data_IF_100410520404
#
_entry.id   IF_100410520404
#
_cell.length_a   1.000
_cell.length_b   1.000
_cell.length_c   1.000
_cell.angle_alpha   90.00
_cell.angle_beta   90.00
_cell.angle_gamma   90.00
#
_symmetry.space_group_name_H-M   'P 1'
#
loop_
_entity.id
_entity.type
_entity.pdbx_description
1 polymer ?
#
# COMPACT_ATOMS: atom_id res chain seq x y z
N UNK A 1 -35.92 -1.25 -10.09
CA UNK A 1 -35.62 -1.32 -8.91
C UNK A 1 -35.35 -0.42 -8.56
N UNK A 2 -35.05 -0.22 -7.24
CA UNK A 2 -34.21 0.56 -6.12
C UNK A 2 -32.81 0.11 -6.49
N UNK A 3 -31.94 0.99 -6.33
CA UNK A 3 -30.05 0.95 -6.31
C UNK A 3 -29.96 0.21 -5.22
N UNK A 4 -28.97 -0.80 -5.19
CA UNK A 4 -28.23 -1.21 -4.02
C UNK A 4 -27.39 -0.14 -3.70
N UNK A 5 -27.32 0.02 -2.00
CA UNK A 5 -26.46 0.96 -1.38
C UNK A 5 -25.25 0.45 -1.03
N UNK A 6 -24.16 0.74 -1.19
CA UNK A 6 -22.85 0.53 -1.16
C UNK A 6 -22.32 1.15 -0.35
N UNK A 7 -21.75 0.97 1.10
CA UNK A 7 -20.62 1.94 1.78
C UNK A 7 -19.41 1.33 1.08
N UNK A 8 -18.59 2.83 1.07
CA UNK A 8 -17.06 2.49 0.78
C UNK A 8 -16.46 3.16 2.39
N UNK A 9 -15.95 2.41 2.99
CA UNK A 9 -14.85 3.49 4.45
C UNK A 9 -13.09 3.11 4.06
N UNK A 10 -12.63 4.15 4.33
CA UNK A 10 -11.72 4.14 3.65
C UNK A 10 -10.81 5.05 5.22
N UNK A 11 -9.33 5.08 5.58
CA UNK A 11 -8.76 5.91 6.44
C UNK A 11 -8.96 7.43 6.17
N UNK A 12 -7.95 7.33 4.90
CA UNK A 12 -7.50 8.89 4.61
C UNK A 12 -7.95 8.83 3.14
N UNK A 13 -7.34 9.87 2.33
CA UNK A 13 -7.19 10.08 0.82
C UNK A 13 -6.17 10.83 0.71
N UNK A 14 -5.25 10.35 1.04
CA UNK A 14 -3.88 11.20 0.60
C UNK A 14 -3.52 10.39 -0.89
N UNK A 15 -1.78 11.29 -0.95
CA UNK A 15 -1.48 10.27 -1.38
C UNK A 15 -0.47 9.11 -1.38
N UNK A 16 -0.66 8.12 -1.94
CA UNK A 16 -0.04 6.83 -1.37
C UNK A 16 -0.79 5.62 -2.38
N UNK A 17 -0.46 3.98 -2.30
CA UNK A 17 -0.85 3.37 -3.12
C UNK A 17 -1.76 2.78 -2.83
N UNK A 18 -2.39 2.40 -1.36
CA UNK A 18 -3.76 2.37 -0.69
C UNK A 18 -4.71 2.69 -1.72
N UNK A 19 -4.77 4.63 -1.01
CA UNK A 19 -5.60 5.48 -1.79
C UNK A 19 -5.62 5.24 -2.96
N UNK A 20 -4.52 5.63 -4.06
CA UNK A 20 -5.02 5.31 -5.06
C UNK A 20 -5.54 3.86 -5.65
N UNK A 21 -5.47 2.28 -5.17
CA UNK A 21 -5.74 1.26 -5.74
C UNK A 21 -7.99 1.96 -5.13
N UNK A 22 -8.35 3.08 -4.94
CA UNK A 22 -9.99 3.25 -4.85
C UNK A 22 -10.12 3.41 -5.86
N UNK A 23 -9.40 4.57 -6.65
CA UNK A 23 -9.93 4.90 -7.98
C UNK A 23 -10.80 3.98 -9.02
N UNK A 24 -9.66 2.92 -9.24
CA UNK A 24 -10.37 1.55 -10.27
C UNK A 24 -11.46 1.55 -9.23
N UNK A 25 -11.38 0.57 -8.24
CA UNK A 25 -12.63 0.54 -7.38
C UNK A 25 -13.50 1.24 -7.75
N UNK A 26 -13.73 2.48 -7.55
CA UNK A 26 -15.11 3.16 -7.86
C UNK A 26 -15.30 2.99 -9.48
N UNK A 27 -14.29 3.14 -10.84
CA UNK A 27 -14.78 2.86 -11.88
C UNK A 27 -15.41 1.93 -12.32
N UNK A 28 -15.37 0.60 -11.03
CA UNK A 28 -16.08 -0.89 -11.89
C UNK A 28 -17.62 -0.41 -11.68
N UNK A 29 -18.13 0.40 -10.53
CA UNK A 29 -19.22 0.65 -10.46
C UNK A 29 -20.28 1.03 -11.48
N UNK A 30 -21.72 -0.17 -11.60
CA UNK A 30 -22.38 0.82 -12.90
C UNK A 30 -23.51 1.31 -12.17
N UNK A 31 -23.11 2.96 -11.85
CA UNK A 31 -23.89 3.92 -10.87
C UNK A 31 -25.43 3.76 -11.97
N UNK A 32 -25.90 3.00 -12.49
CA UNK A 32 -27.62 3.14 -13.05
C UNK A 32 -27.79 1.86 -11.90
N UNK A 33 -26.75 1.41 -11.54
CA UNK A 33 -27.65 0.11 -10.34
C UNK A 33 -27.46 0.61 -9.16
N UNK A 34 -26.32 1.21 -8.76
CA UNK A 34 -25.98 1.34 -7.42
C UNK A 34 -25.38 2.80 -7.11
N UNK A 35 -25.84 3.23 -6.03
CA UNK A 35 -25.53 4.23 -4.91
C UNK A 35 -24.26 4.40 -3.96
N UNK A 36 -23.22 4.69 -4.30
CA UNK A 36 -22.02 4.77 -3.90
C UNK A 36 -21.88 5.80 -2.77
N UNK A 37 -21.97 5.63 -1.28
CA UNK A 37 -21.44 6.32 -0.45
C UNK A 37 -19.70 6.01 -0.07
N UNK A 38 -19.54 7.16 -0.18
CA UNK A 38 -18.00 7.37 0.20
C UNK A 38 -17.34 7.77 1.35
N UNK A 39 -16.96 7.18 2.78
CA UNK A 39 -16.64 7.46 3.64
C UNK A 39 -15.16 7.64 4.12
N UNK A 40 -14.44 9.12 4.30
CA UNK A 40 -13.15 9.29 4.82
C UNK A 40 -13.30 9.84 6.18
N UNK A 41 -12.58 8.62 7.09
CA UNK A 41 -12.22 8.60 8.12
C UNK A 41 -11.39 9.58 9.00
N UNK A 42 -10.38 10.41 7.95
CA UNK A 42 -9.68 11.38 8.56
C UNK A 42 -9.50 12.36 7.22
N UNK A 43 -9.82 13.61 7.68
CA UNK A 43 -9.59 14.94 6.67
C UNK A 43 -8.07 15.22 6.50
N UNK A 44 -7.59 13.93 5.68
CA UNK A 44 -6.31 14.36 4.40
C UNK A 44 -7.03 13.58 3.35
N UNK A 45 -7.54 14.66 2.30
CA UNK A 45 -7.81 14.57 1.22
C UNK A 45 -7.58 14.89 -0.12
N UNK A 46 -5.91 14.84 -0.17
CA UNK A 46 -5.08 15.51 -1.43
C UNK A 46 -5.88 14.92 -2.66
N UNK A 47 -6.38 13.77 -2.80
CA UNK A 47 -6.36 13.17 -4.07
C UNK A 47 -8.06 13.39 -3.86
N UNK A 48 -8.99 13.65 -2.94
CA UNK A 48 -10.48 14.12 -3.27
C UNK A 48 -10.77 15.12 -5.36
N UNK A 49 -10.13 15.54 -5.64
CA UNK A 49 -10.21 16.19 -7.05
C UNK A 49 -10.34 14.76 -8.17
N UNK A 50 -9.65 13.59 -7.91
CA UNK A 50 -9.37 12.29 -8.50
C UNK A 50 -10.94 11.56 -8.61
N UNK A 51 -11.83 11.51 -7.34
CA UNK A 51 -12.79 10.61 -7.14
C UNK A 51 -13.91 10.69 -8.34
N UNK A 52 -14.11 9.44 -8.54
CA UNK A 52 -15.13 9.60 -9.47
C UNK A 52 -16.56 10.55 -9.38
N UNK A 53 -16.44 11.35 -10.17
CA UNK A 53 -17.93 12.42 -9.54
C UNK A 53 -19.56 11.39 -9.81
N UNK A 54 -19.75 10.36 -10.16
CA UNK A 54 -20.64 9.56 -10.33
C UNK A 54 -21.06 9.19 -8.83
N UNK A 55 -20.14 9.57 -7.53
CA UNK A 55 -20.36 8.72 -6.62
C UNK A 55 -21.27 9.81 -5.57
N UNK A 56 -22.37 9.06 -5.40
CA UNK A 56 -23.59 9.59 -4.77
C UNK A 56 -23.76 10.15 -3.47
N UNK A 57 -22.77 10.11 -2.50
CA UNK A 57 -22.41 11.09 -1.54
C UNK A 57 -20.80 10.44 -0.57
N UNK A 58 -19.95 11.71 -0.74
CA UNK A 58 -19.14 11.88 0.12
C UNK A 58 -18.96 12.18 1.16
N UNK A 59 -18.86 11.18 2.38
CA UNK A 59 -18.46 11.89 4.10
C UNK A 59 -17.28 11.81 4.16
N UNK A 60 -16.48 13.29 4.48
CA UNK A 60 -15.31 13.15 5.35
C UNK A 60 -15.47 13.77 7.19
N UNK A 61 -15.07 13.09 7.34
CA UNK A 61 -14.87 13.42 9.03
C UNK A 61 -14.12 14.44 9.16
N UNK A 62 -14.26 15.42 9.61
CA UNK A 62 -13.99 17.31 9.66
C UNK A 62 -12.94 17.11 11.39
N UNK A 63 -13.68 16.15 11.84
CA UNK A 63 -13.20 16.53 13.07
C UNK A 63 -12.02 15.59 13.97
N UNK A 64 -11.22 15.11 13.23
CA UNK A 64 -10.18 14.74 13.86
C UNK A 64 -9.12 15.62 14.78
N UNK A 65 -8.70 16.84 14.12
CA UNK A 65 -8.02 17.40 15.11
C UNK A 65 -8.60 18.17 16.44
N UNK A 66 -9.87 17.89 16.31
CA UNK A 66 -10.83 18.42 17.60
C UNK A 66 -10.64 17.47 18.85
N UNK A 67 -10.92 16.37 18.35
CA UNK A 67 -10.91 15.02 19.34
C UNK A 67 -9.49 14.55 20.54
N UNK A 68 -8.55 14.82 19.50
CA UNK A 68 -7.06 15.19 20.57
C UNK A 68 -6.95 15.78 21.37
N UNK A 69 -7.59 16.99 21.02
CA UNK A 69 -7.28 18.32 22.18
C UNK A 69 -8.51 18.40 23.62
N UNK A 70 -9.09 17.06 23.61
CA UNK A 70 -9.56 17.34 24.92
C UNK A 70 -8.68 16.88 26.12
N UNK A 71 -8.80 17.20 27.01
CA UNK A 71 -8.00 17.38 28.03
C UNK A 71 -7.31 15.82 28.70
N UNK A 72 -8.85 15.31 28.75
CA UNK A 72 -8.44 13.79 28.74
C UNK A 72 -7.05 12.83 28.07
N UNK A 73 -6.96 13.00 26.53
CA UNK A 73 -6.54 12.85 25.35
C UNK A 73 -5.27 13.10 25.98
N UNK A 74 -5.36 14.54 26.54
CA UNK A 74 -3.65 14.84 26.37
C UNK A 74 -3.26 14.62 28.08
N UNK A 75 -3.84 14.24 29.07
CA UNK A 75 -3.55 13.36 30.31
C UNK A 75 -3.18 12.33 30.10
N UNK A 76 -3.59 11.37 29.47
CA UNK A 76 -3.55 9.99 29.12
C UNK A 76 -1.88 10.33 27.80
N UNK A 77 -1.58 10.95 26.80
CA UNK A 77 -0.68 10.53 26.55
C UNK A 77 0.56 11.52 27.10
N UNK A 78 0.37 12.44 28.58
CA UNK A 78 1.19 12.51 28.94
C UNK A 78 1.68 11.66 30.34
N UNK A 79 0.86 10.63 30.83
CA UNK A 79 0.56 9.48 31.63
C UNK A 79 1.60 8.18 30.89
N UNK A 80 1.22 7.95 29.14
CA UNK A 80 2.02 7.02 28.88
C UNK A 80 3.23 7.17 28.23
N UNK A 81 4.28 8.48 28.25
CA UNK A 81 5.42 9.30 28.25
C UNK A 81 5.67 9.41 29.68
N UNK A 82 5.30 9.23 30.95
CA UNK A 82 5.92 9.33 32.11
C UNK A 82 5.85 7.64 32.31
N UNK A 83 5.32 6.95 31.97
CA UNK A 83 5.43 5.30 31.98
C UNK A 83 6.23 4.65 31.37
N UNK A 84 6.28 5.12 30.28
CA UNK A 84 7.57 4.77 28.80
C UNK A 84 8.98 5.34 29.61
N UNK A 85 9.44 5.81 31.05
CA UNK A 85 10.56 6.49 31.77
C UNK A 85 11.03 5.35 32.55
N UNK A 86 9.75 4.75 33.07
CA UNK A 86 9.90 3.79 34.53
C UNK A 86 9.65 2.14 34.16
N UNK A 87 10.22 1.46 32.90
CA UNK A 87 10.73 0.30 32.80
C UNK A 87 9.79 -1.12 33.62
N UNK A 88 8.21 -0.77 33.28
CA UNK A 88 7.26 -1.45 33.56
C UNK A 88 6.73 -2.62 32.59
N UNK A 89 7.42 -3.03 31.72
CA UNK A 89 7.47 -3.16 30.51
C UNK A 89 6.24 -4.06 30.27
N UNK A 90 5.49 -4.95 31.16
CA UNK A 90 4.55 -5.65 30.56
C UNK A 90 3.28 -5.32 30.71
N UNK A 91 3.14 -4.60 31.92
CA UNK A 91 1.54 -3.84 32.70
C UNK A 91 1.36 -2.84 31.90
N UNK A 92 2.30 -2.28 31.31
CA UNK A 92 1.99 -0.69 30.62
C UNK A 92 1.73 -1.50 29.27
N UNK A 93 2.32 -2.81 28.63
CA UNK A 93 1.47 -2.68 26.89
C UNK A 93 0.41 -2.73 27.06
N UNK A 94 -0.09 -3.81 27.82
CA UNK A 94 -1.78 -4.43 27.94
C UNK A 94 -2.78 -2.71 28.89
N UNK A 95 -2.01 -2.30 29.90
CA UNK A 95 -2.81 -0.07 29.71
C UNK A 95 -2.63 0.34 28.71
N UNK A 96 -1.61 0.14 27.61
CA UNK A 96 -1.72 1.09 26.61
C UNK A 96 -2.49 0.74 25.18
N UNK A 97 -2.85 -1.00 25.85
CA UNK A 97 -3.72 -1.41 24.39
C UNK A 97 -5.22 -0.77 25.01
N UNK A 98 -5.15 -1.14 26.08
CA UNK A 98 -6.96 -0.61 26.83
C UNK A 98 -7.11 0.73 26.54
N UNK A 99 -6.15 1.82 27.08
CA UNK A 99 -6.26 3.00 26.55
C UNK A 99 -6.88 3.49 25.33
N UNK A 100 -5.95 2.92 24.30
CA UNK A 100 -6.01 2.54 22.94
C UNK A 100 -7.29 2.36 22.51
N UNK A 101 -7.76 1.41 22.89
CA UNK A 101 -8.99 0.58 22.63
C UNK A 101 -10.19 1.61 22.92
N UNK A 102 -10.21 2.18 24.23
CA UNK A 102 -11.18 3.30 24.57
C UNK A 102 -11.20 4.67 23.78
N UNK A 103 -9.83 4.67 23.39
CA UNK A 103 -9.96 6.35 22.53
C UNK A 103 -10.40 6.18 21.15
N UNK A 104 -10.29 4.12 20.65
CA UNK A 104 -11.02 3.81 19.49
C UNK A 104 -12.14 3.98 19.46
N UNK A 105 -12.86 3.53 20.44
CA UNK A 105 -14.38 3.29 21.10
C UNK A 105 -14.91 4.32 21.29
N UNK A 106 -14.53 5.14 21.88
CA UNK A 106 -15.35 6.58 21.80
C UNK A 106 -15.27 7.51 20.45
N UNK A 107 -14.07 7.35 19.63
CA UNK A 107 -13.82 8.19 18.60
C UNK A 107 -15.10 7.20 17.46
N UNK A 108 -15.12 6.00 17.23
CA UNK A 108 -15.92 5.38 16.67
C UNK A 108 -17.44 5.29 17.05
N UNK A 109 -17.86 5.13 18.40
CA UNK A 109 -19.53 5.95 18.57
C UNK A 109 -19.61 7.38 18.01
N UNK A 110 -18.71 8.06 18.39
CA UNK A 110 -18.60 9.99 17.87
C UNK A 110 -19.09 9.71 16.14
N UNK A 111 -18.54 8.75 15.55
CA UNK A 111 -18.25 8.80 14.05
C UNK A 111 -19.70 8.24 13.62
N UNK A 112 -20.33 7.45 14.32
CA UNK A 112 -21.58 6.84 13.98
C UNK A 112 -22.47 7.52 14.72
N UNK A 113 -22.28 8.11 15.50
CA UNK A 113 -23.85 9.26 15.91
C UNK A 113 -23.79 10.44 15.12
N UNK A 114 -22.47 10.92 14.34
CA UNK A 114 -22.72 12.38 13.76
C UNK A 114 -23.21 12.06 12.30
N UNK A 115 -22.40 10.75 11.63
CA UNK A 115 -22.79 10.51 10.49
C UNK A 115 -24.21 9.90 9.99
N UNK A 116 -23.54 8.60 10.59
CA UNK A 116 -24.50 7.51 10.54
C UNK A 116 -25.42 6.84 11.15
N UNK A 117 -26.11 7.72 12.69
CA UNK A 117 -27.42 7.59 13.21
C UNK A 117 -28.58 7.75 12.21
N UNK A 118 -29.35 8.00 11.66
CA UNK A 118 -30.08 8.39 10.99
C UNK A 118 -30.18 7.28 9.54
N UNK A 119 -29.15 6.80 9.22
CA UNK A 119 -28.85 5.66 8.03
C UNK A 119 -30.01 4.50 8.15
N UNK A 120 -30.27 4.06 7.25
CA UNK A 120 -31.41 2.80 7.07
C UNK A 120 -30.74 1.89 6.85
N UNK A 121 -29.24 1.53 6.77
CA UNK A 121 -28.04 0.66 6.81
C UNK A 121 -28.31 0.84 5.05
N UNK A 122 -27.13 -0.09 5.03
CA UNK A 122 -26.32 -0.83 3.68
C UNK A 122 -26.61 -1.84 3.07
N UNK A 123 -26.68 -2.22 1.52
CA UNK A 123 -26.81 -3.33 1.18
C UNK A 123 -25.80 -4.26 1.21
N UNK A 124 -24.25 -3.51 0.83
CA UNK A 124 -23.12 -3.82 1.32
C UNK A 124 -22.09 -2.82 1.96
N UNK A 125 -21.40 -2.94 2.90
CA UNK A 125 -20.80 -2.11 3.42
C UNK A 125 -19.17 -2.51 3.39
N UNK A 126 -18.03 -1.79 2.58
CA UNK A 126 -16.75 -2.20 2.45
C UNK A 126 -15.86 -1.53 3.25
N UNK A 127 -14.82 -2.05 3.53
CA UNK A 127 -13.66 -1.48 4.61
C UNK A 127 -12.54 -2.06 3.48
N UNK A 128 -11.87 -1.00 2.72
CA UNK A 128 -10.92 -1.05 2.16
C UNK A 128 -9.42 -1.33 2.37
N UNK A 129 -9.33 -1.30 4.11
CA UNK A 129 -8.38 -1.79 4.67
C UNK A 129 -8.33 -2.44 6.20
N UNK A 130 -7.86 -3.25 6.60
CA UNK A 130 -7.79 -4.12 7.77
C UNK A 130 -7.84 -2.71 8.94
N UNK A 131 -7.60 -3.28 10.41
CA UNK A 131 -7.84 -2.72 11.62
C UNK A 131 -8.39 -1.95 11.91
N UNK A 132 -8.19 -0.50 12.49
CA UNK A 132 -9.64 0.70 13.04
C UNK A 132 -10.25 0.81 11.96
N UNK A 133 -10.07 0.94 10.75
CA UNK A 133 -11.34 1.52 10.02
C UNK A 133 -12.50 -0.31 10.01
N UNK A 134 -11.66 -1.37 9.30
CA UNK A 134 -13.04 -2.33 9.63
C UNK A 134 -13.34 -2.83 10.68
N UNK A 135 -12.65 -2.19 11.94
CA UNK A 135 -13.72 -2.25 13.47
C UNK A 135 -14.07 -0.90 13.09
N UNK A 136 -14.31 -0.17 12.84
CA UNK A 136 -15.48 1.02 12.98
C UNK A 136 -16.87 0.00 11.53
N UNK A 137 -16.36 -0.58 10.59
CA UNK A 137 -17.20 -0.86 10.16
C UNK A 137 -18.05 -2.51 10.18
N UNK A 138 -17.83 -2.65 11.62
CA UNK A 138 -18.10 -4.25 12.11
C UNK A 138 -18.70 -3.67 13.17
N UNK A 139 -18.33 -2.86 14.12
CA UNK A 139 -19.02 -2.73 15.37
C UNK A 139 -19.95 -1.72 15.28
N UNK A 140 -20.22 -0.59 14.10
CA UNK A 140 -21.02 0.83 13.98
C UNK A 140 -21.63 0.20 12.34
N UNK A 141 -21.73 0.12 11.29
CA UNK A 141 -21.82 -0.06 10.29
C UNK A 141 -23.13 -1.48 10.40
N UNK A 142 -24.55 -0.66 9.70
CA UNK A 142 -25.55 -1.19 9.43
C UNK A 142 -25.36 -2.07 8.14
N UNK A 143 -25.22 -3.37 7.77
CA UNK A 143 -25.39 -3.54 6.26
C UNK A 143 -26.06 -5.00 6.43
N UNK A 144 -26.26 -5.19 4.89
CA UNK A 144 -26.88 -6.87 4.76
C UNK A 144 -25.67 -7.53 4.69
N UNK A 145 -24.16 -7.34 3.82
CA UNK A 145 -22.82 -8.00 3.35
C UNK A 145 -22.18 -6.81 4.26
N UNK A 146 -20.65 -7.36 4.86
CA UNK A 146 -20.00 -7.00 5.16
C UNK A 146 -18.44 -7.36 4.63
N UNK A 147 -18.05 -6.55 3.57
CA UNK A 147 -16.23 -7.17 3.55
C UNK A 147 -15.86 -6.44 4.14
N UNK A 148 -14.20 -6.70 4.08
CA UNK A 148 -13.15 -6.02 4.59
C UNK A 148 -12.03 -6.72 3.49
N UNK A 149 -11.41 -5.85 3.07
CA UNK A 149 -10.08 -5.66 2.29
C UNK A 149 -8.96 -5.81 3.39
N UNK A 150 -7.68 -6.94 3.22
CA UNK A 150 -6.61 -6.81 3.66
C UNK A 150 -5.58 -7.04 2.89
N UNK A 151 -4.41 -5.59 3.53
CA UNK A 151 -4.06 -5.48 1.90
C UNK A 151 -1.89 -5.89 2.64
N UNK A 152 -2.31 -6.62 3.78
CA UNK A 152 -0.39 -7.02 4.69
C UNK A 152 -0.53 -8.10 4.58
N UNK A 153 0.64 -8.80 4.39
CA UNK A 153 1.24 -10.00 4.47
C UNK A 153 1.62 -10.66 5.45
N UNK A 154 1.52 -9.91 6.41
CA UNK A 154 1.93 -9.92 7.77
C UNK A 154 0.97 -9.42 9.09
N UNK A 155 1.07 -9.88 10.22
CA UNK A 155 -0.21 -9.80 10.71
C UNK A 155 0.23 -8.89 12.61
N UNK A 156 0.27 -7.59 12.37
CA UNK A 156 1.07 -7.03 12.99
C UNK A 156 0.04 -6.82 14.69
N UNK A 157 -1.55 -6.87 14.07
CA UNK A 157 -2.51 -6.36 14.67
C UNK A 157 -3.28 -8.02 15.22
N UNK A 158 -3.08 -9.11 14.89
CA UNK A 158 -3.43 -10.04 15.50
C UNK A 158 -4.88 -10.57 16.22
N UNK A 159 -4.81 -9.59 17.08
CA UNK A 159 -5.88 -9.94 18.23
C UNK A 159 -6.58 -9.06 17.89
N UNK A 160 -6.85 -7.87 16.73
CA UNK A 160 -8.05 -7.19 16.74
C UNK A 160 -8.80 -7.68 15.52
N UNK A 161 -7.33 -8.08 14.62
CA UNK A 161 -8.00 -8.91 13.40
C UNK A 161 -8.80 -10.15 13.79
N UNK A 162 -8.12 -10.94 14.88
CA UNK A 162 -9.07 -12.53 14.84
C UNK A 162 -10.88 -11.83 15.72
N UNK A 163 -10.51 -10.64 16.40
CA UNK A 163 -12.44 -10.35 16.99
C UNK A 163 -13.12 -9.92 16.22
N UNK A 164 -12.95 -9.19 15.05
CA UNK A 164 -14.06 -8.38 13.89
C UNK A 164 -13.72 -9.90 12.54
N UNK A 165 -12.85 -10.42 12.19
CA UNK A 165 -12.85 -11.27 11.42
C UNK A 165 -14.53 -12.15 11.21
N UNK A 166 -14.92 -12.79 12.50
CA UNK A 166 -16.53 -13.40 12.01
C UNK A 166 -17.36 -12.56 11.76
N UNK A 167 -18.00 -11.22 11.99
CA UNK A 167 -18.48 -10.45 11.86
C UNK A 167 -18.78 -9.53 9.92
N UNK A 168 -17.47 -10.16 9.67
CA UNK A 168 -17.30 -10.28 7.59
C UNK A 168 -17.46 -11.33 7.15
N UNK A 169 -18.50 -11.03 6.08
CA UNK A 169 -18.99 -11.98 5.41
C UNK A 169 -17.76 -12.55 4.33
N UNK A 170 -16.81 -11.56 3.77
CA UNK A 170 -15.86 -11.74 2.66
C UNK A 170 -14.79 -10.66 3.27
N UNK A 171 -13.57 -12.08 3.21
CA UNK A 171 -12.06 -11.07 3.52
C UNK A 171 -11.33 -11.10 2.31
N UNK A 172 -11.37 -9.97 1.45
CA UNK A 172 -10.30 -9.66 0.40
C UNK A 172 -9.09 -9.76 0.67
N UNK A 173 -8.21 -10.65 -0.18
CA UNK A 173 -6.52 -10.38 0.30
C UNK A 173 -6.32 -10.05 -1.47
N UNK A 174 -5.03 -9.63 -1.29
CA UNK A 174 -4.69 -8.33 -2.46
C UNK A 174 -3.97 -9.45 -3.53
N UNK A 175 -3.50 -10.75 -3.20
CA UNK A 175 -2.65 -11.27 -4.18
C UNK A 175 -2.66 -13.29 -3.63
N UNK A 176 -2.59 -14.12 -4.57
CA UNK A 176 -2.55 -15.26 -3.50
C UNK A 176 -1.98 -15.60 -2.66
N UNK A 177 -0.60 -14.92 -2.78
CA UNK A 177 0.56 -15.19 -2.24
C UNK A 177 -0.01 -14.71 -0.17
N UNK A 178 -0.64 -13.22 -0.58
CA UNK A 178 -0.94 -12.39 0.49
C UNK A 178 -2.23 -13.68 0.94
N UNK A 179 -3.38 -14.30 0.49
CA UNK A 179 -4.12 -14.95 0.96
C UNK A 179 -3.96 -16.54 1.84
N UNK A 180 -2.42 -17.31 0.86
CA UNK A 180 -2.32 -18.24 1.58
C UNK A 180 -1.37 -18.03 2.80
N UNK A 181 -0.79 -16.43 2.96
CA UNK A 181 0.05 -15.98 3.96
C UNK A 181 -1.19 -15.88 5.46
N UNK A 182 -2.59 -14.87 4.71
CA UNK A 182 -3.08 -14.90 5.83
C UNK A 182 -4.28 -16.18 6.22
N UNK A 183 -4.25 -17.27 5.48
CA UNK A 183 -5.12 -19.02 5.72
C UNK A 183 -4.20 -19.47 7.37
N UNK A 184 -2.61 -18.85 6.85
CA UNK A 184 -1.57 -19.65 8.01
C UNK A 184 -2.03 -18.91 9.32
N UNK A 185 -2.13 -17.71 9.52
CA UNK A 185 -2.42 -17.17 10.70
C UNK A 185 -3.77 -17.26 11.10
N UNK A 186 -4.92 -17.29 10.08
CA UNK A 186 -6.62 -17.69 10.25
C UNK A 186 -6.97 -18.77 9.83
N UNK A 187 -6.85 -19.90 10.07
CA UNK A 187 -6.97 -20.94 9.57
C UNK A 187 -8.68 -21.17 9.33
N UNK A 188 -9.69 -20.62 10.93
CA UNK A 188 -10.66 -20.34 11.15
C UNK A 188 -11.22 -20.08 9.81
N UNK A 189 -10.91 -19.16 9.59
CA UNK A 189 -11.71 -18.15 8.32
C UNK A 189 -11.01 -17.57 6.85
N UNK A 190 -10.29 -18.96 6.74
CA UNK A 190 -9.69 -19.09 5.61
C UNK A 190 -10.84 -19.31 4.36
N UNK A 191 -11.99 -20.10 4.60
CA UNK A 191 -13.44 -19.61 4.08
C UNK A 191 -13.90 -18.75 3.53
N UNK A 192 -13.68 -17.57 4.24
CA UNK A 192 -14.28 -16.47 3.56
C UNK A 192 -13.03 -15.82 3.05
N UNK A 193 -12.26 -16.21 2.92
CA UNK A 193 -11.12 -15.12 1.99
C UNK A 193 -11.02 -15.69 0.51
N UNK A 194 -11.31 -14.41 -0.30
CA UNK A 194 -11.15 -14.67 -1.86
C UNK A 194 -10.18 -13.52 -2.24
N UNK A 195 -9.43 -13.63 -3.51
CA UNK A 195 -8.90 -12.75 -4.13
C UNK A 195 -9.37 -11.49 -5.09
N UNK A 196 -8.84 -10.18 -4.87
CA UNK A 196 -9.33 -9.53 -5.51
C UNK A 196 -8.01 -8.39 -5.32
N UNK A 197 -7.26 -8.30 -6.46
CA UNK A 197 -5.73 -7.82 -6.52
C UNK A 197 -6.31 -6.42 -7.23
N UNK A 198 -5.09 -5.62 -6.45
CA UNK A 198 -4.69 -4.24 -6.69
C UNK A 198 -4.95 -4.01 -8.21
N UNK A 199 -5.54 -3.17 -8.70
CA UNK A 199 -5.96 -2.87 -10.12
C UNK A 199 -4.66 -1.87 -10.22
N UNK A 200 -3.75 -2.15 -11.33
CA UNK A 200 -3.18 -1.14 -12.12
C UNK A 200 -3.62 -0.53 -13.29
N UNK A 201 -3.93 0.29 -13.66
CA UNK A 201 -4.57 0.90 -15.10
C UNK A 201 -2.70 1.29 -16.10
N UNK A 202 -2.93 0.36 -16.93
CA UNK A 202 -1.77 0.53 -18.27
C UNK A 202 -2.00 2.01 -18.73
N UNK A 203 -3.31 2.32 -19.38
CA UNK A 203 -3.31 3.28 -20.03
C UNK A 203 -2.74 4.62 -19.06
N UNK A 204 -3.24 4.30 -17.98
CA UNK A 204 -3.04 5.72 -17.46
C UNK A 204 -1.60 6.14 -16.74
N UNK A 205 -0.56 4.84 -16.97
CA UNK A 205 0.37 4.99 -16.21
C UNK A 205 1.30 5.30 -17.20
N UNK A 206 1.04 4.78 -18.95
CA UNK A 206 1.53 5.32 -19.91
C UNK A 206 1.46 6.48 -20.34
N UNK A 207 0.26 6.86 -20.06
CA UNK A 207 -0.02 8.55 -20.28
C UNK A 207 0.77 9.64 -19.25
N UNK A 208 0.56 8.57 -17.81
CA UNK A 208 1.09 9.77 -17.13
C UNK A 208 3.20 9.62 -17.13
N UNK A 209 3.59 8.78 -17.75
CA UNK A 209 5.05 8.20 -17.94
C UNK A 209 5.28 9.38 -18.66
N UNK A 210 4.72 9.87 -19.86
CA UNK A 210 5.04 11.33 -21.00
C UNK A 210 4.66 12.02 -20.37
N UNK A 211 4.25 12.76 -18.95
CA UNK A 211 3.68 14.22 -18.77
C UNK A 211 5.32 14.96 -18.92
N UNK A 212 6.20 14.62 -18.43
CA UNK A 212 7.29 15.75 -18.40
C UNK A 212 8.88 14.41 -18.65
N UNK A 213 9.63 14.94 -19.21
CA UNK A 213 10.60 14.48 -19.58
C UNK A 213 11.88 14.76 -18.64
N UNK A 214 12.63 13.30 -18.24
CA UNK A 214 13.58 13.38 -17.10
C UNK A 214 15.26 13.64 -18.41
N UNK A 215 16.08 14.14 -17.76
CA UNK A 215 17.18 13.77 -18.81
C UNK A 215 18.45 12.54 -17.87
N UNK A 216 18.64 11.97 -18.83
CA UNK A 216 19.69 10.84 -18.65
C UNK A 216 20.71 11.50 -18.91
N UNK A 217 21.58 11.18 -18.13
CA UNK A 217 23.48 11.12 -17.87
C UNK A 217 23.95 9.82 -17.99
N UNK A 218 23.23 8.89 -16.79
CA UNK A 218 24.21 7.96 -16.38
C UNK A 218 23.53 6.47 -16.22
N UNK A 219 23.84 4.99 -16.14
CA UNK A 219 23.21 4.04 -15.88
C UNK A 219 21.73 4.67 -14.45
N UNK A 220 20.82 4.28 -15.11
CA UNK A 220 19.99 4.40 -14.07
C UNK A 220 19.06 3.71 -12.75
N UNK A 221 19.27 3.82 -11.73
CA UNK A 221 18.40 2.80 -11.04
C UNK A 221 17.50 3.74 -10.61
N UNK A 222 16.09 3.06 -10.12
CA UNK A 222 14.67 3.91 -9.33
C UNK A 222 14.25 2.89 -8.06
N UNK A 223 14.25 3.52 -7.33
CA UNK A 223 13.07 2.75 -5.90
C UNK A 223 11.78 4.03 -5.65
N UNK A 224 11.13 3.21 -5.83
CA UNK A 224 9.59 4.36 -5.86
C UNK A 224 8.89 3.73 -4.56
N UNK A 225 8.09 4.72 -3.82
CA UNK A 225 7.63 4.53 -2.64
C UNK A 225 7.66 5.34 -1.59
N UNK A 226 6.98 4.76 -0.24
CA UNK A 226 7.43 5.64 1.50
C UNK A 226 8.59 5.23 1.77
N UNK A 227 9.36 6.51 2.42
CA UNK A 227 10.59 6.19 2.89
C UNK A 227 10.49 5.65 4.07
N UNK A 228 9.81 4.08 4.09
CA UNK A 228 9.40 3.29 5.44
C UNK A 228 10.40 1.88 6.09
N UNK A 229 10.85 2.01 7.20
CA UNK A 229 11.42 0.32 7.63
C UNK A 229 11.23 -0.84 6.82
N UNK A 230 9.83 -0.90 6.42
CA UNK A 230 9.83 -1.94 5.54
C UNK A 230 10.11 -1.93 3.90
N UNK A 231 10.18 -1.04 3.53
CA UNK A 231 10.75 -0.58 2.24
C UNK A 231 12.15 -0.39 1.87
N UNK A 232 12.89 -0.84 3.23
CA UNK A 232 14.41 -1.64 2.59
C UNK A 232 15.76 0.15 1.94
N UNK A 233 15.14 1.02 2.10
CA UNK A 233 15.98 2.11 1.39
C UNK A 233 17.38 1.90 2.40
N UNK A 234 17.81 1.70 3.00
CA UNK A 234 18.81 1.31 4.03
C UNK A 234 19.37 -0.04 3.24
N UNK A 235 18.73 -1.23 2.94
CA UNK A 235 19.23 -2.03 1.95
C UNK A 235 19.79 -1.26 0.50
N UNK A 236 18.99 -0.40 0.12
CA UNK A 236 19.55 -0.31 -1.27
C UNK A 236 20.59 1.23 -1.23
N UNK A 237 20.86 1.29 0.36
CA UNK A 237 22.21 2.21 0.22
C UNK A 237 23.40 1.41 0.55
N UNK A 238 23.06 0.51 1.23
CA UNK A 238 24.02 -0.53 1.42
C UNK A 238 24.56 -1.23 0.13
N UNK A 239 23.63 -2.06 -0.69
CA UNK A 239 23.93 -2.15 -2.13
C UNK A 239 24.29 -1.15 -2.81
N UNK A 240 23.96 0.27 -3.05
CA UNK A 240 24.83 1.09 -3.74
C UNK A 240 26.37 1.17 -3.46
N UNK A 241 26.43 1.17 -2.07
CA UNK A 241 27.99 0.85 -1.28
C UNK A 241 28.57 -0.01 -2.14
N UNK A 242 28.56 -1.33 -2.00
CA UNK A 242 28.94 -2.54 -2.73
C UNK A 242 29.36 -2.01 -4.12
N UNK A 243 28.25 -1.11 -5.30
CA UNK A 243 28.70 -1.46 -6.68
C UNK A 243 29.03 -0.54 -6.85
N UNK A 244 29.36 1.09 -5.92
CA UNK A 244 30.30 1.94 -6.00
C UNK A 244 31.68 0.97 -6.03
N UNK A 245 32.05 -0.12 -4.93
CA UNK A 245 33.25 -0.58 -4.73
C UNK A 245 33.43 -1.38 -5.76
N UNK A 246 32.56 -1.92 -6.74
CA UNK A 246 32.75 -3.02 -8.01
C UNK A 246 32.99 -2.14 -9.01
N UNK A 247 33.20 -0.47 -9.04
CA UNK A 247 33.77 0.70 -10.08
C UNK A 247 32.87 1.11 -11.42
N UNK A 248 31.02 0.52 -10.96
CA UNK A 248 30.07 1.29 -11.48
C UNK A 248 29.59 2.42 -10.94
N UNK A 249 29.74 3.27 -11.85
CA UNK A 249 29.00 4.54 -12.62
C UNK A 249 27.32 4.88 -12.53
N UNK A 250 26.80 5.13 -11.79
CA UNK A 250 25.30 4.77 -11.74
C UNK A 250 24.88 6.13 -10.72
N UNK A 251 23.16 6.94 -11.20
CA UNK A 251 22.72 7.20 -10.18
C UNK A 251 21.16 6.35 -9.55
N UNK A 252 21.10 6.69 -8.46
CA UNK A 252 19.77 5.68 -8.06
C UNK A 252 18.96 6.95 -7.27
N UNK A 253 17.19 7.11 -8.35
CA UNK A 253 16.52 8.02 -7.67
C UNK A 253 15.58 6.95 -6.70
N UNK A 254 15.42 8.00 -5.22
CA UNK A 254 14.44 7.66 -4.74
C UNK A 254 13.25 8.24 -4.80
N UNK A 255 12.04 7.90 -5.50
CA UNK A 255 11.07 8.38 -5.27
C UNK A 255 9.89 8.50 -4.36
N UNK A 256 10.21 9.37 -3.45
CA UNK A 256 9.51 9.28 -2.31
C UNK A 256 9.81 9.65 -1.11
N UNK A 257 8.72 9.87 0.11
CA UNK A 257 9.38 10.28 1.33
C UNK A 257 8.73 9.72 2.47
N UNK A 258 9.32 10.16 3.70
CA UNK A 258 8.39 9.09 5.30
C UNK A 258 8.84 9.08 6.03
N UNK A 259 8.80 8.71 7.37
CA UNK A 259 9.45 9.23 8.52
C UNK A 259 11.08 8.55 8.89
N UNK A 260 11.26 7.88 7.69
CA UNK A 260 12.36 6.93 7.58
C UNK A 260 13.46 7.86 6.61
N UNK A 261 13.44 9.22 6.16
CA UNK A 261 13.71 10.14 4.96
C UNK A 261 14.90 10.44 6.16
N UNK A 262 15.33 10.81 7.08
CA UNK A 262 16.21 11.48 7.59
C UNK A 262 17.54 10.66 8.23
N UNK A 263 17.00 9.04 8.31
CA UNK A 263 18.01 8.00 8.64
C UNK A 263 18.69 7.62 7.41
N UNK A 264 17.89 7.77 6.07
CA UNK A 264 18.15 7.38 4.65
C UNK A 264 19.42 8.52 4.56
N UNK A 265 18.90 9.49 4.62
CA UNK A 265 19.61 10.73 4.08
C UNK A 265 21.14 11.04 5.35
N UNK A 266 21.50 10.36 6.71
CA UNK A 266 22.28 9.91 7.34
C UNK A 266 23.45 8.57 6.72
N UNK A 267 22.60 8.15 6.40
CA UNK A 267 23.24 6.64 5.71
C UNK A 267 23.95 6.96 4.68
N UNK A 268 23.45 7.75 3.83
CA UNK A 268 24.04 8.16 2.56
C UNK A 268 25.12 8.90 2.62
N UNK A 269 25.26 9.77 3.46
CA UNK A 269 26.17 10.93 4.33
C UNK A 269 27.40 10.14 4.25
N UNK A 270 27.03 9.24 5.60
CA UNK A 270 27.99 8.30 6.46
C UNK A 270 29.27 7.23 5.44
N UNK A 271 28.25 7.00 4.36
CA UNK A 271 29.00 6.34 3.20
C UNK A 271 28.92 6.85 2.10
N UNK A 272 29.62 8.57 1.99
CA UNK A 272 29.76 9.19 1.23
C UNK A 272 29.10 9.03 -0.50
N UNK A 273 27.48 8.83 -0.52
CA UNK A 273 27.14 8.27 -1.54
C UNK A 273 25.99 9.64 -2.24
N UNK A 274 26.25 11.26 -1.38
CA UNK A 274 25.36 11.49 -1.96
C UNK A 274 25.55 12.09 -3.68
N UNK A 275 26.68 11.74 -4.30
CA UNK A 275 26.99 11.84 -5.99
C UNK A 275 26.49 10.64 -6.67
N UNK A 276 25.53 9.50 -6.07
CA UNK A 276 25.19 7.92 -6.21
C UNK A 276 23.73 8.12 -5.94
N UNK A 277 22.90 8.59 -5.04
CA UNK A 277 21.60 8.71 -4.36
C UNK A 277 21.22 9.86 -4.69
N UNK A 278 19.97 10.02 -4.81
CA UNK A 278 19.36 11.26 -5.09
C UNK A 278 17.54 11.07 -4.68
N UNK A 279 17.50 11.63 -2.98
CA UNK A 279 15.92 11.11 -2.64
C UNK A 279 15.37 13.13 -3.06
N UNK A 280 13.92 12.62 -4.16
CA UNK A 280 13.39 13.40 -5.01
C UNK A 280 12.21 13.83 -3.77
N UNK A 281 11.98 13.65 -3.09
CA UNK A 281 11.06 13.71 -2.23
C UNK A 281 9.62 12.99 -2.94
N UNK A 282 8.62 13.43 -2.35
CA UNK A 282 7.30 12.52 -2.65
C UNK A 282 6.73 13.49 -4.38
N UNK A 283 6.34 12.62 -4.81
CA UNK A 283 6.42 13.13 -6.52
C UNK A 283 4.58 12.59 -6.49
N UNK A 284 4.01 13.72 -7.01
CA UNK A 284 2.52 13.00 -7.50
C UNK A 284 2.30 12.07 -8.47
N UNK A 285 3.54 12.28 -9.85
CA UNK A 285 3.53 11.71 -10.81
C UNK A 285 5.34 11.08 -10.56
N UNK A 286 5.07 9.68 -10.17
CA UNK A 286 6.65 9.58 -10.32
C UNK A 286 7.22 8.48 -11.73
N UNK A 287 5.96 8.24 -12.83
CA UNK A 287 5.71 6.95 -13.85
C UNK A 287 7.27 7.67 -14.44
N UNK A 288 7.65 8.86 -15.04
CA UNK A 288 8.86 9.81 -15.41
C UNK A 288 9.71 8.74 -15.35
N UNK A 289 10.48 9.05 -13.57
CA UNK A 289 11.40 8.43 -12.70
C UNK A 289 11.32 7.13 -13.25
N UNK A 290 10.12 6.22 -13.55
CA UNK A 290 10.67 4.78 -13.91
C UNK A 290 10.60 4.88 -15.07
N UNK A 291 9.95 5.24 -16.15
CA UNK A 291 10.57 5.51 -17.14
C UNK A 291 11.91 5.81 -17.59
N UNK A 292 12.48 6.54 -16.97
CA UNK A 292 13.98 7.03 -17.48
C UNK A 292 14.89 5.94 -16.64
N UNK A 293 14.53 5.01 -15.85
CA UNK A 293 15.23 4.03 -15.07
C UNK A 293 15.66 2.99 -16.31
N UNK A 294 17.11 2.60 -15.92
CA UNK A 294 17.57 0.87 -17.01
C UNK A 294 17.21 -0.21 -16.29
N UNK A 295 17.23 0.44 -14.72
CA UNK A 295 16.50 -1.24 -13.76
C UNK A 295 15.96 -0.19 -12.45
N UNK A 296 14.51 -0.87 -12.59
CA UNK A 296 14.20 -1.09 -11.12
C UNK A 296 13.92 -1.76 -9.93
N UNK A 297 14.50 -1.19 -8.80
CA UNK A 297 14.77 -1.91 -7.81
C UNK A 297 13.87 -1.84 -6.64
N UNK A 298 13.13 -2.80 -6.24
CA UNK A 298 11.89 -2.84 -4.90
C UNK A 298 12.75 -3.58 -3.84
N UNK A 299 13.80 -2.97 -2.86
CA UNK A 299 14.28 -3.62 -1.94
C UNK A 299 13.89 -4.15 -0.63
N UNK A 300 12.60 -4.03 -0.42
CA UNK A 300 11.61 -4.22 0.26
C UNK A 300 11.83 -5.31 1.47
N UNK A 301 11.61 -5.25 2.82
CA UNK A 301 11.55 -6.15 3.62
C UNK A 301 10.31 -7.44 3.70
N UNK A 302 9.58 -6.41 3.33
CA UNK A 302 8.01 -6.98 3.42
C UNK A 302 7.39 -6.08 2.17
N UNK A 303 6.59 -6.67 1.40
CA UNK A 303 5.86 -6.73 -0.10
C UNK A 303 4.26 -7.39 0.03
N UNK A 304 3.41 -7.31 0.22
CA UNK A 304 2.10 -7.80 0.01
C UNK A 304 1.85 -7.86 -1.42
N UNK A 305 1.76 -7.02 -2.27
CA UNK A 305 1.78 -7.04 -3.71
C UNK A 305 2.64 -6.55 -4.51
N UNK A 306 2.99 -5.05 -4.11
CA UNK A 306 4.26 -4.65 -4.90
C UNK A 306 3.88 -4.24 -5.68
N UNK A 307 2.42 -2.87 -6.13
CA UNK A 307 2.37 -2.11 -7.17
C UNK A 307 3.07 -1.79 -7.68
N UNK A 308 4.16 -1.11 -7.11
CA UNK A 308 5.56 -0.21 -8.38
C UNK A 308 6.10 -1.67 -8.83
N UNK A 309 6.41 -2.98 -8.64
CA UNK A 309 6.73 -3.90 -9.36
C UNK A 309 5.83 -3.75 -10.78
N UNK A 310 4.57 -3.48 -10.43
CA UNK A 310 3.74 -3.94 -11.61
C UNK A 310 3.95 -2.82 -12.23
N UNK A 311 3.93 -1.50 -11.84
CA UNK A 311 4.55 -0.19 -12.19
C UNK A 311 5.38 -0.10 -13.29
N UNK A 312 6.60 -0.48 -13.31
CA UNK A 312 8.05 -0.65 -13.52
C UNK A 312 8.04 -1.90 -15.02
N UNK A 313 7.04 -3.05 -14.66
CA UNK A 313 6.94 -4.19 -15.43
C UNK A 313 5.94 -3.34 -16.96
N UNK A 314 4.71 -2.66 -16.63
CA UNK A 314 3.54 -1.80 -17.68
C UNK A 314 4.92 -1.09 -17.86
N UNK A 315 5.82 -0.48 -17.78
CA UNK A 315 6.48 0.71 -18.70
C UNK A 315 7.74 -0.07 -19.29
N UNK A 316 7.70 -1.45 -19.21
CA UNK A 316 8.88 -2.69 -19.89
C UNK A 316 10.57 -2.15 -19.11
N UNK A 317 10.19 -2.05 -17.77
CA UNK A 317 11.48 -2.06 -17.04
C UNK A 317 12.12 -3.61 -16.20
N UNK A 318 13.18 -3.41 -16.44
CA UNK A 318 13.99 -4.55 -16.05
C UNK A 318 13.73 -4.64 -14.39
N UNK A 319 12.82 -5.65 -13.69
CA UNK A 319 12.88 -5.56 -12.34
C UNK A 319 14.06 -6.13 -11.43
N UNK A 320 14.23 -5.71 -10.37
CA UNK A 320 15.37 -6.08 -9.14
C UNK A 320 14.97 -6.12 -7.94
N UNK A 321 14.15 -6.92 -7.28
CA UNK A 321 13.39 -7.22 -6.19
C UNK A 321 13.83 -8.42 -5.23
N UNK A 322 13.65 -7.71 -4.26
CA UNK A 322 14.04 -8.65 -3.38
C UNK A 322 12.73 -9.99 -2.65
N UNK A 323 12.77 -10.98 -2.43
CA UNK A 323 11.99 -12.36 -2.36
C UNK A 323 10.84 -11.86 -1.29
N UNK A 324 10.18 -10.69 -1.68
CA UNK A 324 8.63 -10.90 -0.67
C UNK A 324 7.91 -11.47 -1.74
N UNK A 325 6.62 -11.37 -0.84
CA UNK A 325 5.32 -12.31 -1.07
C UNK A 325 4.94 -11.60 -2.25
N UNK A 326 4.36 -10.55 -2.55
CA UNK A 326 4.21 -9.58 -3.14
C UNK A 326 4.98 -9.30 -4.40
N UNK A 327 6.58 -9.71 -4.29
CA UNK A 327 7.34 -9.60 -5.57
C UNK A 327 7.33 -11.32 -6.02
N UNK A 328 7.57 -12.28 -5.46
CA UNK A 328 7.30 -13.73 -6.21
C UNK A 328 6.00 -13.85 -7.02
N UNK A 329 4.85 -13.08 -6.51
CA UNK A 329 3.71 -13.25 -6.64
C UNK A 329 3.59 -12.85 -8.42
N UNK A 330 4.44 -12.21 -8.48
CA UNK A 330 4.63 -11.10 -10.08
C UNK A 330 6.29 -11.48 -11.04
N UNK A 331 7.08 -11.45 -10.26
CA UNK A 331 8.71 -11.86 -10.66
C UNK A 331 8.46 -13.68 -11.03
N UNK A 332 8.56 -13.82 -11.98
CA UNK A 332 9.17 -15.30 -12.09
C UNK A 332 10.73 -15.29 -12.61
N UNK A 333 11.66 -15.42 -11.52
CA UNK A 333 13.07 -15.27 -11.58
C UNK A 333 14.04 -15.67 -12.86
N UNK A 334 15.09 -14.71 -13.65
CA UNK A 334 15.25 -14.40 -14.65
C UNK A 334 14.16 -14.59 -15.85
N UNK A 335 13.32 -14.64 -15.88
CA UNK A 335 12.45 -14.72 -16.79
C UNK A 335 11.89 -13.10 -17.17
N UNK A 336 11.02 -12.43 -16.30
CA UNK A 336 10.71 -11.24 -16.30
C UNK A 336 10.89 -10.22 -15.13
N UNK A 337 12.07 -10.73 -14.30
CA UNK A 337 13.00 -9.78 -14.00
C UNK A 337 14.16 -10.52 -12.59
N UNK A 338 14.36 -10.16 -11.87
CA UNK A 338 15.40 -10.62 -10.54
C UNK A 338 14.86 -11.16 -9.75
N UNK A 339 14.38 -11.69 -8.65
CA UNK A 339 14.37 -11.90 -7.44
C UNK A 339 15.84 -12.46 -6.51
N UNK A 340 15.65 -11.35 -5.61
CA UNK A 340 17.25 -11.43 -4.58
C UNK A 340 16.94 -12.05 -3.35
N UNK A 341 18.28 -12.53 -2.60
CA UNK A 341 17.65 -12.26 -1.20
C UNK A 341 17.80 -10.71 -0.29
N UNK A 342 16.55 -10.48 0.86
CA UNK A 342 16.93 -9.81 1.61
C UNK A 342 17.68 -8.95 1.78
N UNK A 343 18.93 -8.97 1.36
CA UNK A 343 20.10 -8.18 1.93
C UNK A 343 20.52 -7.12 1.09
N UNK A 344 21.49 -6.25 1.05
CA UNK A 344 22.10 -5.54 0.15
C UNK A 344 23.45 -6.32 -0.63
N UNK A 345 24.04 -7.32 -0.47
CA UNK A 345 24.86 -8.14 -1.32
C UNK A 345 23.48 -9.02 -2.15
N UNK A 346 22.48 -9.35 -2.12
CA UNK A 346 21.82 -9.87 -2.83
C UNK A 346 21.02 -9.03 -3.67
N UNK A 347 20.55 -7.49 -3.35
CA UNK A 347 20.55 -6.55 -4.57
C UNK A 347 21.67 -6.05 -5.30
N UNK A 348 22.43 -5.72 -4.58
CA UNK A 348 23.69 -5.78 -5.41
C UNK A 348 24.23 -6.46 -6.74
N UNK A 349 24.15 -7.98 -5.98
CA UNK A 349 24.42 -9.02 -6.77
C UNK A 349 23.37 -9.43 -8.16
N UNK A 350 21.99 -9.01 -7.82
CA UNK A 350 21.35 -8.81 -8.68
C UNK A 350 21.21 -8.42 -9.66
N UNK A 351 21.26 -6.96 -9.46
CA UNK A 351 22.24 -5.62 -10.39
C UNK A 351 23.13 -5.93 -11.57
N UNK A 352 24.14 -6.43 -10.52
CA UNK A 352 25.28 -7.07 -11.45
C UNK A 352 25.27 -7.92 -12.38
N UNK A 353 24.52 -9.33 -11.92
CA UNK A 353 23.94 -9.94 -12.82
C UNK A 353 23.31 -9.53 -14.22
N UNK A 354 22.75 -8.19 -14.04
CA UNK A 354 21.89 -7.58 -15.35
C UNK A 354 23.01 -6.78 -15.79
N UNK A 355 23.69 -6.58 -15.58
CA UNK A 355 24.65 -5.62 -16.20
C UNK A 355 25.83 -6.21 -16.72
N UNK A 356 26.15 -7.14 -16.26
CA UNK A 356 27.08 -8.35 -17.10
C UNK A 356 26.37 -9.10 -18.00
N UNK A 357 25.05 -9.85 -17.73
CA UNK A 357 24.42 -10.78 -18.93
C UNK A 357 23.83 -9.74 -19.52
N UNK A 358 24.03 -9.28 -20.48
CA UNK A 358 23.43 -8.53 -21.59
C UNK A 358 22.42 -9.57 -22.58
N UNK A 359 22.49 -10.60 -22.65
CA UNK A 359 21.37 -11.89 -23.09
C UNK A 359 20.68 -12.09 -22.18
N UNK A 360 20.71 -12.04 -20.65
CA UNK A 360 19.71 -12.17 -19.58
C UNK A 360 19.06 -10.71 -19.54
N UNK A 361 19.53 -9.95 -20.09
CA UNK A 361 18.58 -8.48 -19.81
C UNK A 361 17.64 -8.10 -21.04
N UNK A 362 18.36 -8.85 -22.15
CA UNK A 362 17.11 -8.50 -23.22
C UNK A 362 16.60 -9.31 -23.60
N UNK A 363 16.37 -10.59 -22.97
CA UNK A 363 15.32 -11.56 -22.81
C UNK A 363 14.49 -11.42 -21.68
N UNK A 364 14.64 -10.65 -20.36
CA UNK A 364 14.07 -9.80 -19.48
C UNK A 364 12.98 -8.76 -19.83
N UNK A 365 13.56 -8.06 -21.03
CA UNK A 365 13.14 -6.64 -21.47
C UNK A 365 12.06 -7.53 -22.70
N UNK A 366 12.51 -8.29 -23.60
CA UNK A 366 11.53 -9.06 -24.55
C UNK A 366 10.66 -9.85 -23.84
N UNK A 367 10.77 -10.49 -22.90
CA UNK A 367 9.58 -10.95 -22.03
C UNK A 367 8.29 -10.20 -21.80
N UNK A 368 8.79 -9.31 -21.28
CA UNK A 368 7.79 -8.47 -20.74
C UNK A 368 7.27 -7.28 -21.50
N UNK A 369 8.19 -7.00 -22.55
CA UNK A 369 7.32 -6.65 -23.97
C UNK A 369 6.34 -7.27 -24.51
N UNK A 370 6.41 -8.85 -24.75
CA UNK A 370 5.60 -9.50 -25.73
C UNK A 370 4.63 -10.07 -24.71
N UNK A 371 4.47 -10.20 -23.65
CA UNK A 371 4.01 -10.55 -22.75
C UNK A 371 2.69 -9.27 -22.18
N UNK A 372 1.30 -9.33 -21.90
CA UNK A 372 0.57 -8.82 -21.75
C UNK A 372 0.45 -9.17 -19.88
N UNK A 373 1.20 -8.03 -19.20
CA UNK A 373 0.85 -8.16 -17.71
C UNK A 373 -0.02 -7.02 -17.47
N UNK A 374 -0.76 -6.16 -18.62
CA UNK A 374 -1.99 -5.48 -18.57
C UNK A 374 -3.21 -6.09 -17.72
N UNK A 375 -3.71 -5.94 -16.50
CA UNK A 375 -4.71 -6.43 -15.70
C UNK A 375 -5.62 -5.84 -16.82
N UNK A 376 -6.77 -7.20 -16.72
CA UNK A 376 -7.93 -6.93 -17.47
C UNK A 376 -8.90 -6.62 -16.55
N UNK A 377 -9.26 -5.46 -16.84
CA UNK A 377 -10.59 -4.40 -16.32
C UNK A 377 -11.95 -5.44 -16.06
N UNK A 378 -12.24 -5.87 -17.17
CA UNK A 378 -13.32 -6.60 -17.13
C UNK A 378 -13.56 -7.69 -16.67
N UNK A 379 -12.34 -8.35 -15.75
CA UNK A 379 -12.59 -9.53 -15.15
C UNK A 379 -12.32 -9.08 -14.29
N UNK A 380 -11.34 -7.46 -13.87
CA UNK A 380 -11.48 -7.00 -12.14
C UNK A 380 -13.20 -6.49 -11.93
N UNK A 381 -13.55 -5.89 -13.28
CA UNK A 381 -14.74 -5.47 -13.04
C UNK A 381 -16.08 -6.88 -12.34
N UNK A 382 -15.58 -7.88 -13.11
CA UNK A 382 -16.59 -9.41 -12.55
C UNK A 382 -16.30 -9.21 -11.47
N UNK A 383 -15.37 -9.74 -11.08
CA UNK A 383 -14.76 -9.97 -9.21
C UNK A 383 -15.45 -8.91 -8.20
N UNK A 384 -15.46 -7.55 -8.81
CA UNK A 384 -16.10 -7.18 -8.05
C UNK A 384 -17.39 -7.11 -8.09
N UNK A 385 -18.47 -7.01 -9.24
CA UNK A 385 -19.76 -7.34 -9.71
C UNK A 385 -20.37 -8.82 -8.89
N UNK A 386 -19.71 -9.80 -8.74
CA UNK A 386 -19.47 -10.83 -7.55
C UNK A 386 -19.09 -11.02 -6.39
N UNK A 387 -18.66 -9.86 -6.04
CA UNK A 387 -18.55 -9.63 -4.87
C UNK A 387 -19.72 -8.74 -3.83
N UNK A 388 -19.90 -7.55 -4.71
CA UNK A 388 -21.48 -6.88 -4.00
C UNK A 388 -22.51 -7.77 -4.15
N UNK A 389 -22.80 -8.64 -5.12
CA UNK A 389 -23.80 -9.07 -5.29
C UNK A 389 -24.52 -9.74 -3.83
#
# INVERSE_FOLDING_TARGET
MPKKKILIVIHQLNIGGVQESLFPVLDVFDYGKVDVTLYIRKNRIDLLPYVNPKVSKIVINEDTNNYYRKPIVAIIELLSRFFNTIHLCKTYNHMQAWIRNKIIFYQHKYEYKHYFCHDQGYDVAISLIQGVTAMFVCDYIKANKKVMFFRDSTDSEHEIHEAIMPEFDTICCVSDGAKKALSKFYPKFAYKMTVIETFVSTNLIIKKSNEYELKKEKLTFVTCGRITNVKGYDLAVNAAVILKKLGVTFIWYFVGDGIFRGKIESLIKENEMEQYIVITGLKTNPFPYIKLCDIYVQPSYEESFGRTINEAIILKKPVVATKTIGASDQIVDKKNGVLTDISAEGIAKGIETLLNDQDLLSRIIDDISINDYSQDFENYKQKWDALIS
#
